data_IF_933082741137
#
_entry.id   IF_933082741137
#
_cell.length_a   1.000
_cell.length_b   1.000
_cell.length_c   1.000
_cell.angle_alpha   90.00
_cell.angle_beta   90.00
_cell.angle_gamma   90.00
#
_symmetry.space_group_name_H-M   'P 1'
#
loop_
_entity.id
_entity.type
_entity.pdbx_description
1 polymer ?
#
# COMPACT_ATOMS: atom_id res chain seq x y z
N UNK A 1 38.30 -20.25 47.34
CA UNK A 1 36.70 -19.41 46.37
C UNK A 1 37.96 -19.94 45.02
N UNK A 2 37.36 -20.81 44.28
CA UNK A 2 38.19 -21.38 43.16
C UNK A 2 37.44 -20.78 41.80
N UNK A 3 38.15 -20.06 41.34
CA UNK A 3 37.63 -19.00 39.82
C UNK A 3 37.20 -19.86 38.87
N UNK A 4 35.94 -19.97 38.46
CA UNK A 4 34.92 -20.75 37.45
C UNK A 4 35.69 -20.07 36.23
N UNK A 5 36.97 -20.21 35.96
CA UNK A 5 37.15 -19.84 34.19
C UNK A 5 37.20 -20.94 33.11
N UNK A 6 35.62 -20.75 32.53
CA UNK A 6 35.83 -22.06 31.60
C UNK A 6 36.60 -21.74 30.45
N UNK A 7 36.65 -23.41 29.93
CA UNK A 7 37.21 -23.82 28.97
C UNK A 7 37.13 -22.59 27.40
N UNK A 8 38.03 -22.26 26.71
CA UNK A 8 37.93 -21.68 25.23
C UNK A 8 36.35 -22.19 24.50
N UNK A 9 36.79 -23.57 24.55
CA UNK A 9 36.07 -24.54 23.83
C UNK A 9 34.55 -24.20 24.52
N UNK A 10 34.00 -24.36 25.68
CA UNK A 10 32.88 -24.16 25.90
C UNK A 10 32.22 -22.60 25.90
N UNK A 11 33.28 -21.90 26.23
CA UNK A 11 32.84 -20.35 25.52
C UNK A 11 32.46 -19.89 24.25
N UNK A 12 33.24 -20.49 23.44
CA UNK A 12 33.39 -20.77 21.99
C UNK A 12 31.69 -21.42 21.82
N UNK A 13 31.33 -22.22 21.89
CA UNK A 13 30.03 -23.07 22.05
C UNK A 13 28.86 -22.33 22.49
N UNK A 14 29.25 -21.44 23.78
CA UNK A 14 27.89 -20.65 24.49
C UNK A 14 27.59 -19.87 23.70
N UNK A 15 28.82 -18.80 23.52
CA UNK A 15 28.49 -17.85 22.43
C UNK A 15 28.10 -18.14 21.02
N UNK A 16 28.26 -19.44 20.23
CA UNK A 16 27.63 -19.46 18.95
C UNK A 16 26.19 -20.31 19.03
N UNK A 17 26.12 -20.71 20.39
CA UNK A 17 24.71 -20.94 20.99
C UNK A 17 23.55 -19.95 20.87
N UNK A 18 24.31 -19.08 21.72
CA UNK A 18 23.86 -17.91 21.75
C UNK A 18 23.17 -16.95 21.38
N UNK A 19 24.09 -16.67 20.31
CA UNK A 19 24.36 -15.92 18.61
C UNK A 19 22.98 -16.77 17.74
N UNK A 20 23.29 -17.57 17.63
CA UNK A 20 22.33 -18.93 16.31
C UNK A 20 21.03 -18.50 17.22
N UNK A 21 20.85 -18.56 18.60
CA UNK A 21 19.18 -18.68 19.16
C UNK A 21 18.92 -17.15 18.88
N UNK A 22 20.02 -16.21 19.34
CA UNK A 22 19.01 -14.54 19.28
C UNK A 22 18.76 -14.33 17.95
N UNK A 23 19.83 -14.44 17.06
CA UNK A 23 19.63 -14.78 15.26
C UNK A 23 18.37 -15.58 14.75
N UNK A 24 18.20 -16.27 15.27
CA UNK A 24 16.94 -17.21 14.62
C UNK A 24 15.33 -16.62 15.50
N UNK A 25 15.26 -16.26 16.47
CA UNK A 25 14.47 -15.96 16.99
C UNK A 25 14.00 -14.06 16.39
N UNK A 26 15.56 -13.51 16.41
CA UNK A 26 15.46 -12.15 15.64
C UNK A 26 14.73 -12.60 14.39
N UNK A 27 15.55 -13.16 13.21
CA UNK A 27 14.89 -12.96 11.94
C UNK A 27 13.28 -14.04 12.08
N UNK A 28 12.85 -14.44 12.89
CA UNK A 28 11.45 -15.18 13.25
C UNK A 28 10.48 -14.28 13.49
N UNK A 29 10.91 -13.03 14.29
CA UNK A 29 10.36 -11.94 14.46
C UNK A 29 10.04 -10.77 13.68
N UNK A 30 11.31 -10.78 12.88
CA UNK A 30 11.06 -10.16 11.79
C UNK A 30 10.52 -10.62 10.38
N UNK A 31 10.47 -12.11 10.38
CA UNK A 31 9.62 -12.82 8.99
C UNK A 31 7.81 -12.32 9.43
N UNK A 32 7.46 -13.09 10.84
CA UNK A 32 5.94 -12.35 11.24
C UNK A 32 5.58 -11.49 10.81
N UNK A 33 6.50 -10.43 11.68
CA UNK A 33 6.34 -9.12 11.21
C UNK A 33 5.82 -8.39 10.35
N UNK A 34 6.90 -8.83 9.38
CA UNK A 34 7.25 -8.12 8.27
C UNK A 34 6.40 -7.55 7.60
N UNK A 35 5.03 -7.69 7.31
CA UNK A 35 3.96 -6.63 6.58
C UNK A 35 3.32 -5.41 7.71
N UNK A 36 3.60 -5.60 8.77
CA UNK A 36 3.31 -4.44 9.46
C UNK A 36 4.83 -3.17 9.53
N UNK A 37 5.65 -4.02 9.57
CA UNK A 37 7.14 -2.92 9.00
C UNK A 37 7.31 -2.43 7.76
N UNK A 38 6.79 -2.85 7.12
CA UNK A 38 6.95 -2.71 5.46
C UNK A 38 5.80 -1.78 4.88
N UNK A 39 4.17 -2.07 5.90
CA UNK A 39 2.81 -1.23 5.40
C UNK A 39 2.27 -1.37 6.87
N UNK A 40 2.69 -0.33 7.41
CA UNK A 40 2.09 0.19 8.86
C UNK A 40 0.70 0.02 8.86
N UNK A 41 -0.16 -1.02 8.56
CA UNK A 41 -1.64 -0.56 7.94
C UNK A 41 -2.62 -0.45 9.43
N UNK A 42 -1.70 0.27 10.54
CA UNK A 42 -2.49 0.13 11.64
C UNK A 42 -2.49 1.98 11.97
N UNK A 43 -1.56 2.22 11.14
CA UNK A 43 -2.30 3.85 11.00
C UNK A 43 -2.33 4.50 9.58
N UNK A 44 -3.25 5.32 9.58
CA UNK A 44 -4.05 6.10 10.49
C UNK A 44 -4.81 5.14 11.31
N UNK A 45 -5.62 4.96 12.87
CA UNK A 45 -6.46 4.47 13.11
C UNK A 45 -7.72 4.19 12.44
N UNK A 46 -7.99 3.21 11.97
CA UNK A 46 -9.18 2.27 11.06
C UNK A 46 -8.97 2.30 9.66
N UNK A 47 -7.95 3.01 9.13
CA UNK A 47 -7.17 2.85 7.81
C UNK A 47 -7.38 1.42 6.86
N UNK A 48 -7.91 0.14 7.81
CA UNK A 48 -8.24 -1.14 7.45
C UNK A 48 -9.64 -0.83 7.30
N UNK A 49 -10.31 -0.83 8.31
CA UNK A 49 -11.83 -0.42 7.87
C UNK A 49 -12.78 0.49 7.20
N UNK A 50 -11.95 1.33 7.62
CA UNK A 50 -12.75 2.74 6.87
C UNK A 50 -11.99 3.37 5.65
N UNK A 51 -12.55 3.02 4.59
CA UNK A 51 -11.75 3.55 3.36
C UNK A 51 -12.88 4.28 2.84
N UNK A 52 -12.27 5.16 2.26
CA UNK A 52 -12.78 6.69 2.08
C UNK A 52 -13.35 6.19 0.42
N UNK A 53 -14.75 6.38 -0.02
CA UNK A 53 -15.21 6.01 -0.93
C UNK A 53 -15.88 7.64 -1.71
N UNK A 54 -15.27 7.53 -3.73
CA UNK A 54 -15.28 8.93 -3.87
C UNK A 54 -16.26 9.55 -4.19
N UNK A 55 -18.03 8.97 -3.79
CA UNK A 55 -18.93 9.57 -3.16
C UNK A 55 -18.82 10.79 -2.12
N UNK A 56 -17.88 10.08 -1.65
CA UNK A 56 -17.47 11.37 -0.10
C UNK A 56 -16.83 12.54 -0.46
N UNK A 57 -16.34 12.85 -1.70
CA UNK A 57 -15.79 14.00 -2.26
C UNK A 57 -16.52 14.47 -3.48
N UNK A 58 -17.57 13.65 -3.56
CA UNK A 58 -19.17 14.18 -4.50
C UNK A 58 -18.91 13.89 -6.12
N UNK A 59 -17.51 12.55 -5.91
CA UNK A 59 -16.81 12.39 -7.52
C UNK A 59 -18.08 11.39 -7.60
N UNK A 60 -18.07 11.13 -8.99
CA UNK A 60 -19.30 9.95 -9.62
C UNK A 60 -18.09 8.91 -10.37
N UNK A 61 -18.89 7.78 -9.85
CA UNK A 61 -17.39 6.61 -10.07
C UNK A 61 -18.53 5.26 -10.48
N UNK A 62 -18.13 4.41 -10.55
CA UNK A 62 -18.60 2.70 -11.31
C UNK A 62 -17.80 2.05 -10.14
N UNK A 63 -18.64 1.14 -9.67
CA UNK A 63 -18.13 0.05 -8.89
C UNK A 63 -18.28 -1.36 -9.45
N UNK A 64 -16.65 -1.86 -9.82
CA UNK A 64 -16.36 -2.71 -10.53
C UNK A 64 -15.57 -3.83 -9.32
N UNK A 65 -15.78 -5.24 -9.68
CA UNK A 65 -14.82 -6.06 -8.95
C UNK A 65 -14.78 -6.92 -10.12
N UNK A 66 -12.86 -6.94 -10.24
CA UNK A 66 -11.91 -7.95 -10.95
C UNK A 66 -11.54 -9.31 -10.12
N UNK A 67 -11.88 -10.13 -10.85
CA UNK A 67 -11.32 -11.28 -10.29
C UNK A 67 -9.84 -11.49 -10.66
N UNK A 68 -8.89 -11.66 -9.61
CA UNK A 68 -7.55 -11.80 -10.31
C UNK A 68 -7.62 -13.70 -10.45
N UNK A 69 -6.59 -14.35 -11.08
CA UNK A 69 -6.17 -15.25 -11.33
C UNK A 69 -6.07 -16.32 -10.44
N UNK A 70 -5.20 -16.19 -9.26
CA UNK A 70 -5.09 -16.53 -7.78
C UNK A 70 -6.32 -16.60 -7.08
N UNK A 71 -7.98 -15.81 -7.45
CA UNK A 71 -8.85 -16.13 -6.63
C UNK A 71 -9.27 -14.47 -5.62
N UNK A 72 -8.56 -14.02 -6.04
CA UNK A 72 -8.79 -12.94 -5.16
C UNK A 72 -9.72 -11.36 -6.00
N UNK A 73 -10.75 -11.40 -5.11
CA UNK A 73 -11.48 -9.81 -5.48
C UNK A 73 -11.00 -9.29 -5.63
N UNK A 74 -10.96 -8.51 -6.76
CA UNK A 74 -10.62 -6.53 -6.14
C UNK A 74 -11.98 -6.30 -6.46
N UNK A 75 -12.13 -5.01 -5.24
CA UNK A 75 -13.19 -3.83 -5.14
C UNK A 75 -12.22 -3.04 -5.86
N UNK A 76 -12.84 -2.36 -7.02
CA UNK A 76 -12.25 -0.77 -7.49
C UNK A 76 -13.45 -0.25 -8.11
N UNK A 77 -12.78 1.39 -7.51
CA UNK A 77 -13.63 2.66 -8.59
C UNK A 77 -13.27 2.50 -9.95
N UNK A 78 -14.44 3.06 -11.20
CA UNK A 78 -13.65 3.37 -12.21
C UNK A 78 -13.94 4.78 -12.52
N UNK A 79 -13.38 6.26 -12.53
CA UNK A 79 -13.69 7.43 -12.07
C UNK A 79 -13.00 7.92 -13.41
N UNK A 80 -14.21 7.80 -14.44
CA UNK A 80 -13.64 8.43 -16.02
C UNK A 80 -13.78 9.75 -16.38
N UNK A 81 -12.13 10.35 -16.62
CA UNK A 81 -11.78 11.53 -17.05
C UNK A 81 -12.48 12.71 -17.71
N UNK A 82 -13.66 13.48 -17.27
CA UNK A 82 -14.34 14.47 -17.97
C UNK A 82 -14.19 15.86 -17.85
N UNK A 83 -14.21 16.46 -18.88
CA UNK A 83 -14.75 18.13 -18.61
C UNK A 83 -15.76 18.11 -17.99
N UNK A 84 -16.16 19.70 -16.98
CA UNK A 84 -17.15 20.38 -16.34
C UNK A 84 -17.76 19.51 -15.09
N UNK A 85 -16.42 18.77 -14.83
CA UNK A 85 -17.06 17.76 -13.64
C UNK A 85 -17.60 18.55 -12.30
N UNK A 86 -16.86 18.94 -11.99
CA UNK A 86 -17.64 20.72 -10.81
C UNK A 86 -18.48 21.02 -11.63
N UNK A 87 -19.36 21.09 -12.74
CA UNK A 87 -20.32 21.73 -12.68
C UNK A 87 -21.40 20.74 -12.92
N UNK A 88 -21.24 19.48 -13.23
CA UNK A 88 -22.31 18.38 -13.47
C UNK A 88 -22.28 18.15 -11.86
N UNK A 89 -21.01 17.97 -10.81
CA UNK A 89 -21.38 17.61 -9.73
C UNK A 89 -20.73 18.69 -8.60
N UNK A 90 -21.78 19.38 -8.32
CA UNK A 90 -21.60 20.68 -7.03
C UNK A 90 -20.55 20.24 -6.14
N UNK A 91 -20.45 19.02 -5.55
CA UNK A 91 -19.10 18.71 -4.42
C UNK A 91 -18.03 18.28 -4.94
N UNK A 92 -17.78 18.25 -6.40
CA UNK A 92 -16.59 17.29 -6.79
C UNK A 92 -15.80 18.58 -6.82
N UNK A 93 -14.51 18.17 -6.88
CA UNK A 93 -13.00 19.39 -6.76
C UNK A 93 -13.11 19.92 -8.20
N UNK A 94 -13.02 21.53 -8.35
CA UNK A 94 -12.47 22.10 -9.13
C UNK A 94 -11.32 21.95 -9.91
N UNK A 95 -10.61 21.50 -11.30
CA UNK A 95 -9.66 21.06 -11.40
C UNK A 95 -8.89 22.66 -12.39
N UNK A 96 -7.86 23.38 -11.51
CA UNK A 96 -7.03 24.63 -12.09
C UNK A 96 -6.90 24.27 -13.53
N UNK A 97 -7.42 25.03 -14.53
CA UNK A 97 -7.60 25.51 -16.02
C UNK A 97 -7.93 24.30 -16.88
N UNK A 98 -9.08 24.06 -16.16
CA UNK A 98 -10.01 22.79 -17.00
C UNK A 98 -10.55 23.38 -18.25
N UNK A 99 -10.67 24.79 -17.62
CA UNK A 99 -11.80 25.10 -18.81
C UNK A 99 -11.08 25.65 -19.91
N UNK A 100 -9.59 26.12 -19.62
CA UNK A 100 -8.61 26.46 -20.84
C UNK A 100 -8.43 25.54 -21.67
N UNK A 101 -8.26 24.09 -21.26
CA UNK A 101 -8.02 22.75 -22.08
C UNK A 101 -9.02 22.40 -23.19
N UNK A 102 -8.47 22.07 -24.34
CA UNK A 102 -9.53 21.19 -24.86
C UNK A 102 -9.98 19.83 -24.73
N UNK A 103 -10.81 19.33 -24.87
CA UNK A 103 -10.91 17.58 -24.54
C UNK A 103 -9.71 17.10 -25.16
N UNK A 104 -9.52 17.23 -26.26
CA UNK A 104 -8.60 16.33 -26.65
C UNK A 104 -7.04 16.54 -25.99
N UNK A 105 -6.79 17.60 -25.45
CA UNK A 105 -5.70 17.77 -24.67
C UNK A 105 -6.11 17.59 -23.42
N UNK A 106 -6.86 17.49 -22.54
CA UNK A 106 -6.94 16.86 -21.40
C UNK A 106 -6.99 15.73 -21.29
N UNK A 107 -7.69 14.56 -22.14
CA UNK A 107 -7.19 13.28 -22.10
C UNK A 107 -6.32 12.58 -23.10
N UNK A 108 -5.18 13.47 -23.56
CA UNK A 108 -3.94 13.49 -23.86
C UNK A 108 -2.99 13.75 -22.96
N UNK A 109 -3.24 14.41 -21.58
CA UNK A 109 -2.70 14.38 -20.42
C UNK A 109 -2.59 13.40 -18.94
N UNK A 110 -3.79 12.10 -19.88
CA UNK A 110 -4.52 10.85 -18.86
C UNK A 110 -3.35 10.17 -19.07
N UNK A 111 -2.72 9.71 -17.82
CA UNK A 111 -1.42 8.96 -18.42
C UNK A 111 -1.60 7.78 -18.62
N UNK A 112 -2.96 7.17 -19.00
CA UNK A 112 -3.28 5.84 -19.06
C UNK A 112 -2.95 5.83 -21.18
N UNK A 113 -3.10 6.95 -21.79
CA UNK A 113 -2.88 7.23 -23.18
C UNK A 113 -1.59 6.15 -23.91
N UNK A 114 -0.47 6.41 -22.91
CA UNK A 114 0.98 6.32 -23.65
C UNK A 114 1.53 4.71 -23.63
N UNK A 115 0.80 3.74 -22.77
CA UNK A 115 1.27 2.14 -22.39
C UNK A 115 0.51 1.30 -22.00
N UNK A 116 -0.49 0.99 -22.96
CA UNK A 116 -1.50 -0.07 -22.97
C UNK A 116 -1.26 -1.12 -24.34
N UNK A 117 -0.50 -1.60 -24.38
CA UNK A 117 0.23 -2.78 -25.23
C UNK A 117 0.17 -4.10 -24.23
N UNK A 118 -1.51 -4.81 -23.96
CA UNK A 118 -1.46 -5.92 -23.17
C UNK A 118 -0.84 -6.79 -24.73
#
# INVERSE_FOLDING_TARGET
MAGFIPSLETFAKGTFATAATLGTVGAGLLYYGQNYLIYPSAYPSGSRTEVAVPSEFGLPYEDLELQTSDGITLRCYMLPQRKGLSNDYPGAPSVPGENDLSEDELIARSPLRDNVSW
#
